data_IF_940346916410
#
_entry.id   IF_940346916410
#
_cell.length_a   1.000
_cell.length_b   1.000
_cell.length_c   1.000
_cell.angle_alpha   90.00
_cell.angle_beta   90.00
_cell.angle_gamma   90.00
#
_symmetry.space_group_name_H-M   'P 1'
#
loop_
_entity.id
_entity.type
_entity.pdbx_description
1 polymer ?
#
# COMPACT_ATOMS: atom_id res chain seq x y z
N UNK A 1 -1.06 -6.54 15.92
CA UNK A 1 0.54 -6.77 15.22
C UNK A 1 0.41 -5.53 14.32
N UNK A 2 1.47 -5.09 13.74
CA UNK A 2 1.95 -4.20 13.11
C UNK A 2 2.81 -4.82 11.92
N UNK A 3 2.54 -5.22 10.33
CA UNK A 3 3.42 -5.47 9.34
C UNK A 3 3.60 -4.80 8.18
N UNK A 4 4.95 -4.25 8.08
CA UNK A 4 5.10 -3.79 6.57
C UNK A 4 5.52 -4.71 5.57
N UNK A 5 5.16 -4.58 4.33
CA UNK A 5 5.01 -5.26 3.23
C UNK A 5 6.23 -4.68 2.07
N UNK A 6 7.67 -5.21 2.05
CA UNK A 6 8.72 -5.08 1.20
C UNK A 6 8.31 -6.25 0.10
N UNK A 7 8.36 -5.42 -1.06
CA UNK A 7 8.39 -6.24 -2.47
C UNK A 7 8.25 -5.79 -3.47
N UNK A 8 8.94 -6.32 -4.70
CA UNK A 8 8.63 -5.85 -5.99
C UNK A 8 7.58 -5.36 -6.51
N UNK A 9 7.21 -5.10 -7.68
CA UNK A 9 6.01 -4.97 -8.58
C UNK A 9 5.64 -6.53 -8.60
N UNK A 10 4.08 -6.53 -8.69
CA UNK A 10 3.74 -8.15 -9.17
C UNK A 10 4.31 -9.11 -8.06
N UNK A 11 4.95 -8.63 -7.01
CA UNK A 11 5.48 -9.92 -6.13
C UNK A 11 4.21 -10.49 -5.54
N UNK A 12 2.66 -10.10 -5.84
CA UNK A 12 1.57 -10.90 -4.89
C UNK A 12 1.26 -10.28 -3.74
N UNK A 13 1.58 -9.15 -3.27
CA UNK A 13 1.81 -8.21 -1.76
C UNK A 13 -0.18 -8.52 -1.67
N UNK A 14 -0.78 -7.87 -2.93
CA UNK A 14 -2.41 -8.13 -2.74
C UNK A 14 -2.95 -9.01 -2.46
N UNK A 15 -2.87 -10.03 -3.00
CA UNK A 15 -3.17 -11.30 -2.60
C UNK A 15 -3.00 -11.64 -1.34
N UNK A 16 -1.87 -11.76 -0.94
CA UNK A 16 -1.18 -12.16 0.60
C UNK A 16 -2.20 -11.18 1.21
N UNK A 17 -2.55 -9.50 1.06
CA UNK A 17 -2.89 -8.77 1.62
C UNK A 17 -4.21 -9.12 2.09
N UNK A 18 -5.01 -9.38 0.77
CA UNK A 18 -6.41 -9.79 0.91
C UNK A 18 -6.49 -10.98 1.23
N UNK A 19 -5.94 -12.70 1.69
CA UNK A 19 -5.71 -13.31 2.29
C UNK A 19 -5.57 -13.04 3.89
N UNK A 20 -4.61 -12.33 4.37
CA UNK A 20 -4.47 -11.74 5.82
C UNK A 20 -5.74 -10.70 6.05
N UNK A 21 -6.50 -10.26 5.18
CA UNK A 21 -7.65 -9.40 5.70
C UNK A 21 -8.89 -10.23 5.99
N UNK A 22 -9.07 -11.22 4.94
CA UNK A 22 -9.97 -12.11 5.00
C UNK A 22 -10.08 -13.39 6.12
N UNK A 23 -8.99 -14.00 6.49
CA UNK A 23 -8.54 -14.71 7.46
C UNK A 23 -8.31 -14.20 8.65
N UNK A 24 -8.10 -13.27 9.32
CA UNK A 24 -7.08 -12.77 10.40
C UNK A 24 -7.46 -11.64 10.61
N UNK A 25 -8.63 -10.97 9.83
CA UNK A 25 -9.53 -9.34 10.42
C UNK A 25 -8.07 -8.45 9.96
N UNK A 26 -7.17 -8.60 9.44
CA UNK A 26 -6.01 -6.98 9.23
C UNK A 26 -6.80 -5.87 8.46
N UNK A 27 -6.55 -4.99 9.10
CA UNK A 27 -6.97 -3.97 8.12
C UNK A 27 -5.47 -3.26 7.15
N UNK A 28 -5.89 -3.24 5.91
CA UNK A 28 -4.75 -3.09 4.88
C UNK A 28 -4.62 -1.44 4.35
N UNK A 29 -3.56 -1.21 4.75
CA UNK A 29 -3.07 0.32 4.52
C UNK A 29 -2.21 0.58 3.72
N UNK A 30 -2.45 0.59 2.06
CA UNK A 30 -1.72 1.11 1.14
C UNK A 30 -1.95 2.70 1.16
N UNK A 31 0.31 3.66 0.90
CA UNK A 31 -0.09 4.42 0.42
C UNK A 31 -0.46 4.82 -0.44
N UNK A 32 -1.01 4.13 -1.55
CA UNK A 32 -1.32 4.61 -2.90
C UNK A 32 -3.21 4.85 -2.50
N UNK A 33 -3.52 4.00 -1.89
CA UNK A 33 -4.95 4.08 -1.65
C UNK A 33 -5.18 5.37 -0.79
N UNK A 34 -4.25 5.48 0.22
CA UNK A 34 -4.81 6.98 0.99
C UNK A 34 -4.57 7.58 0.11
N UNK A 35 -3.88 8.15 -1.06
CA UNK A 35 -3.30 9.20 -2.06
C UNK A 35 -5.04 9.13 -2.22
N UNK A 36 -5.30 8.36 -3.59
CA UNK A 36 -6.43 7.99 -4.07
C UNK A 36 -7.57 8.81 -3.38
N UNK A 37 -7.78 7.75 -1.84
CA UNK A 37 -9.06 8.58 -0.72
C UNK A 37 -8.83 9.87 -0.61
N UNK A 38 -7.62 10.22 -0.42
CA UNK A 38 -7.33 12.12 -0.44
C UNK A 38 -7.86 12.95 -1.59
N UNK A 39 -7.66 12.52 -3.00
CA UNK A 39 -8.15 13.28 -3.65
C UNK A 39 -9.60 12.84 -4.32
N UNK A 40 -10.17 11.94 -4.10
CA UNK A 40 -11.72 11.46 -3.91
C UNK A 40 -12.43 12.44 -2.73
N UNK A 41 -12.16 13.04 -1.49
CA UNK A 41 -12.44 13.67 -0.80
C UNK A 41 -12.68 15.34 -1.11
N UNK A 42 -11.57 15.46 -2.69
CA UNK A 42 -11.45 17.09 -2.67
C UNK A 42 -11.19 17.66 -1.70
N UNK A 43 -10.55 17.47 -0.77
CA UNK A 43 -9.40 18.04 0.07
C UNK A 43 -8.56 19.00 -0.16
N UNK A 44 -8.07 20.72 0.02
CA UNK A 44 -7.46 21.23 -0.34
C UNK A 44 -5.97 20.04 -0.05
N UNK A 45 -5.66 19.28 0.60
CA UNK A 45 -4.72 18.08 -0.13
C UNK A 45 -4.80 17.02 -0.85
N UNK A 46 -5.86 16.99 -1.16
CA UNK A 46 -6.15 16.49 -1.95
C UNK A 46 -6.14 16.87 -3.08
N UNK A 47 -6.61 17.74 -3.66
CA UNK A 47 -6.08 19.09 -4.88
C UNK A 47 -4.72 19.46 -5.13
N UNK A 48 -3.79 19.12 -4.44
CA UNK A 48 -2.04 19.08 -4.13
C UNK A 48 -2.21 17.54 -4.60
N UNK A 49 -2.47 16.52 -3.89
CA UNK A 49 -2.51 15.23 -4.54
C UNK A 49 -2.06 14.97 -5.76
N UNK A 50 -3.72 15.31 -6.29
CA UNK A 50 -3.91 15.34 -7.78
C UNK A 50 -3.31 15.81 -8.70
N UNK A 51 -2.87 17.05 -8.44
CA UNK A 51 -1.79 18.34 -9.09
C UNK A 51 -0.77 17.11 -9.28
N UNK A 52 0.13 17.10 -8.20
CA UNK A 52 1.34 15.99 -7.97
C UNK A 52 1.12 14.98 -9.02
N UNK A 53 0.23 13.98 -8.78
CA UNK A 53 0.17 12.72 -9.60
C UNK A 53 -0.28 12.87 -10.94
N UNK A 54 -1.20 13.95 -11.25
CA UNK A 54 -1.09 13.99 -12.82
C UNK A 54 -0.12 14.73 -13.38
N UNK A 55 0.90 15.55 -12.76
CA UNK A 55 2.32 15.30 -13.54
C UNK A 55 3.26 14.37 -13.48
N UNK A 56 2.80 13.27 -12.73
CA UNK A 56 3.80 12.30 -12.81
C UNK A 56 5.22 12.28 -11.56
N UNK A 57 4.51 13.20 -11.26
CA UNK A 57 5.68 13.54 -9.71
C UNK A 57 5.73 12.65 -8.69
N UNK A 58 6.11 12.67 -7.54
CA UNK A 58 6.23 11.96 -6.99
C UNK A 58 5.68 12.81 -5.43
N UNK A 59 4.67 12.11 -4.66
CA UNK A 59 4.23 13.06 -3.23
C UNK A 59 5.77 13.41 -2.56
N UNK A 60 6.17 14.19 -2.22
CA UNK A 60 6.97 14.79 -0.81
C UNK A 60 6.58 13.99 0.49
N UNK A 61 7.82 14.00 0.90
CA UNK A 61 7.77 12.68 2.02
C UNK A 61 7.18 13.71 3.36
N UNK A 62 7.23 14.92 3.24
CA UNK A 62 6.82 14.94 4.61
C UNK A 62 5.19 15.42 4.06
N UNK A 63 4.62 15.27 3.22
CA UNK A 63 3.13 15.61 2.85
C UNK A 63 2.82 13.91 3.08
N UNK A 64 3.20 13.29 2.43
CA UNK A 64 3.61 11.85 2.81
C UNK A 64 3.30 11.24 4.23
N UNK A 65 4.31 11.51 5.21
CA UNK A 65 4.09 11.67 6.79
C UNK A 65 2.86 12.02 7.02
N UNK A 66 2.36 13.47 6.69
CA UNK A 66 1.03 13.35 7.63
C UNK A 66 -0.23 12.96 7.47
N UNK A 67 -0.27 12.36 5.99
CA UNK A 67 -1.69 11.68 5.15
C UNK A 67 -1.03 10.04 6.15
N UNK A 68 -0.25 9.44 6.43
CA UNK A 68 -0.31 8.52 6.81
C UNK A 68 -0.28 8.35 8.03
N UNK A 69 0.00 9.20 9.28
CA UNK A 69 -0.45 9.79 10.31
C UNK A 69 -2.15 9.92 10.65
N UNK A 70 -2.48 10.70 9.59
CA UNK A 70 -3.58 10.73 10.08
C UNK A 70 -4.68 9.71 9.42
N UNK A 71 -4.56 9.06 8.34
CA UNK A 71 -4.75 7.59 8.11
C UNK A 71 -4.83 6.81 9.25
N UNK A 72 -3.82 6.51 9.89
CA UNK A 72 -3.65 5.67 11.10
C UNK A 72 -4.30 6.21 12.82
N UNK A 73 -4.66 7.48 13.06
CA UNK A 73 -5.21 8.40 14.10
C UNK A 73 -6.45 7.60 13.49
N UNK A 74 -7.24 7.71 12.36
CA UNK A 74 -8.44 7.64 11.87
C UNK A 74 -8.99 6.22 11.86
N UNK A 75 -8.34 5.20 12.39
CA UNK A 75 -8.47 3.51 12.16
C UNK A 75 -8.57 2.84 13.87
N UNK A 76 -9.21 1.99 13.84
CA UNK A 76 -9.23 1.52 15.46
C UNK A 76 -7.42 0.78 15.42
N UNK A 77 -7.36 1.17 16.02
CA UNK A 77 -5.81 0.45 16.41
C UNK A 77 -5.60 -0.58 17.08
N UNK A 78 -6.45 -1.11 17.81
CA UNK A 78 -6.99 -1.91 18.65
C UNK A 78 -7.09 -3.68 17.22
N UNK A 79 -7.06 -3.18 16.07
CA UNK A 79 -7.28 -4.21 14.94
C UNK A 79 -5.86 -4.32 14.18
N UNK A 80 -5.16 -5.29 14.11
CA UNK A 80 -4.19 -5.50 13.59
C UNK A 80 -3.86 -5.05 12.21
N UNK A 81 -2.67 -4.56 11.53
CA UNK A 81 -2.71 -3.82 10.13
C UNK A 81 -1.60 -4.39 9.50
N UNK A 82 -1.76 -3.91 8.08
CA UNK A 82 -0.24 -4.33 7.60
C UNK A 82 -0.36 -3.39 6.74
N UNK A 83 0.81 -2.13 6.66
CA UNK A 83 1.32 -1.16 5.50
C UNK A 83 2.06 -1.41 4.28
N UNK A 84 1.34 -1.42 3.20
CA UNK A 84 1.76 -1.64 1.71
C UNK A 84 2.05 -0.26 1.32
N UNK A 85 3.35 -0.51 0.48
CA UNK A 85 4.30 0.72 -0.51
C UNK A 85 4.97 2.17 0.59
N UNK A 86 4.76 2.23 2.02
CA UNK A 86 5.31 3.26 2.52
C UNK A 86 5.98 2.51 3.84
N UNK A 87 7.09 2.36 4.45
CA UNK A 87 8.30 3.80 4.37
C UNK A 87 8.75 2.72 2.81
N UNK A 88 9.09 3.80 1.95
CA UNK A 88 10.21 3.39 0.68
C UNK A 88 11.45 3.72 1.07
N UNK A 89 11.65 4.63 2.06
CA UNK A 89 13.30 5.82 2.13
C UNK A 89 13.77 5.39 3.68
N UNK A 90 15.26 5.69 3.96
CA UNK A 90 14.96 5.52 5.05
C UNK A 90 14.44 6.75 6.03
N UNK A 91 14.88 8.08 5.55
CA UNK A 91 13.72 8.99 6.26
C UNK A 91 12.31 8.56 6.63
N UNK A 92 11.88 7.99 5.24
CA UNK A 92 10.32 7.76 5.89
C UNK A 92 9.83 6.35 6.70
N UNK A 93 11.07 5.35 7.21
CA UNK A 93 10.90 4.22 8.04
C UNK A 93 11.19 5.22 9.05
N UNK A 94 11.98 6.24 9.29
CA UNK A 94 12.21 6.80 10.73
C UNK A 94 10.67 7.91 11.17
N UNK A 95 10.20 8.05 10.02
CA UNK A 95 8.99 9.51 10.12
C UNK A 95 8.15 8.35 10.73
N UNK A 96 7.59 6.79 9.93
CA UNK A 96 7.21 5.77 10.16
C UNK A 96 7.02 5.18 11.54
N UNK A 97 8.31 5.36 12.18
CA UNK A 97 8.72 4.80 13.95
C UNK A 97 8.23 5.88 14.54
N UNK A 98 8.40 7.19 14.16
CA UNK A 98 8.12 8.35 15.39
C UNK A 98 6.44 8.57 14.93
N UNK A 99 5.88 8.05 14.00
CA UNK A 99 4.28 8.01 14.17
C UNK A 99 3.67 6.59 15.15
N UNK A 100 4.52 5.65 14.84
CA UNK A 100 3.57 4.30 15.52
C UNK A 100 4.18 5.33 17.02
N UNK A 101 4.99 5.27 17.13
CA UNK A 101 5.79 5.52 18.51
C UNK A 101 4.86 6.85 19.43
N UNK A 102 4.13 7.90 18.65
CA UNK A 102 3.29 8.48 19.13
C UNK A 102 2.26 8.01 19.51
N UNK A 103 1.69 6.90 18.46
CA UNK A 103 0.69 5.92 19.00
C UNK A 103 0.32 4.98 19.98
N UNK A 104 1.88 5.09 20.90
CA UNK A 104 1.72 3.70 21.34
C UNK A 104 1.84 2.66 20.91
N UNK A 105 2.25 2.83 19.14
CA UNK A 105 2.45 1.18 18.30
C UNK A 105 3.93 0.85 18.10
N UNK A 106 4.38 0.00 17.56
CA UNK A 106 5.58 -0.40 16.82
C UNK A 106 5.40 -1.18 15.71
N UNK A 107 6.30 -1.60 15.28
CA UNK A 107 6.65 -2.40 13.80
C UNK A 107 7.08 -3.99 14.46
N UNK A 108 5.90 -4.77 14.37
CA UNK A 108 5.97 -5.89 14.67
C UNK A 108 6.97 -6.99 14.08
N UNK A 109 6.25 -6.64 12.68
CA UNK A 109 6.94 -7.71 11.47
C UNK A 109 7.08 -7.03 10.34
N UNK A 110 8.68 -6.99 9.70
CA UNK A 110 8.78 -6.89 8.34
C UNK A 110 8.43 -7.93 7.52
N UNK A 111 8.08 -7.68 6.07
CA UNK A 111 8.10 -9.38 5.57
C UNK A 111 8.54 -8.83 4.34
N UNK A 112 9.30 -9.13 3.84
CA UNK A 112 10.15 -9.18 2.09
C UNK A 112 9.74 -10.35 1.42
N UNK A 113 9.06 -9.96 0.53
CA UNK A 113 8.41 -11.36 -0.60
C UNK A 113 9.57 -10.87 -1.91
N UNK A 114 10.73 -11.96 -1.62
CA UNK A 114 11.37 -11.90 -3.29
C UNK A 114 10.96 -12.83 -4.20
N UNK A 115 11.02 -12.33 -5.40
CA UNK A 115 10.65 -12.99 -6.29
C UNK A 115 11.88 -12.93 -7.83
N UNK A 116 12.46 -13.36 -8.63
CA UNK A 116 13.09 -13.57 -9.26
C UNK A 116 12.77 -12.19 -10.58
N UNK A 117 12.91 -11.99 -11.67
CA UNK A 117 13.55 -10.93 -12.36
C UNK A 117 12.38 -11.25 -13.64
N UNK A 118 12.99 -12.56 -13.83
CA UNK A 118 11.94 -13.14 -14.96
C UNK A 118 10.07 -13.13 -14.47
N UNK A 119 10.19 -13.80 -13.21
CA UNK A 119 8.30 -13.92 -12.41
C UNK A 119 7.92 -12.85 -11.95
N UNK A 120 8.86 -11.77 -12.13
CA UNK A 120 8.55 -10.39 -12.09
C UNK A 120 7.87 -9.70 -13.22
N UNK A 121 8.74 -10.02 -14.13
CA UNK A 121 8.47 -9.60 -15.70
C UNK A 121 7.02 -9.84 -16.50
N UNK A 122 6.98 -11.61 -15.93
CA UNK A 122 6.00 -12.13 -17.02
C UNK A 122 4.84 -11.39 -16.17
N UNK A 123 4.47 -11.36 -14.95
CA UNK A 123 3.27 -11.06 -14.11
C UNK A 123 2.84 -9.71 -14.47
N UNK A 124 4.00 -8.93 -14.45
CA UNK A 124 3.35 -7.35 -14.64
C UNK A 124 3.15 -7.53 -15.98
N UNK A 125 3.74 -8.20 -17.21
CA UNK A 125 3.42 -7.81 -18.38
C UNK A 125 1.97 -8.68 -18.48
N UNK A 126 1.56 -9.49 -17.98
CA UNK A 126 0.49 -10.60 -18.10
C UNK A 126 -0.85 -10.04 -17.32
N UNK A 127 -0.33 -8.98 -16.60
CA UNK A 127 -1.62 -8.08 -15.59
C UNK A 127 -2.65 -7.69 -16.34
N UNK A 128 -3.86 -8.29 -16.14
CA UNK A 128 -4.86 -7.39 -16.77
C UNK A 128 -5.88 -7.16 -15.88
N UNK A 129 -6.78 -6.19 -16.16
CA UNK A 129 -8.24 -5.62 -15.32
C UNK A 129 -9.64 -6.07 -15.63
N UNK A 130 -10.55 -6.73 -15.13
CA UNK A 130 -11.91 -6.87 -15.85
C UNK A 130 -12.33 -4.78 -15.53
N UNK A 131 -12.72 -4.98 -16.64
CA UNK A 131 -13.50 -2.92 -16.68
C UNK A 131 -14.20 -3.27 -15.91
N UNK A 132 -15.21 -3.98 -15.85
CA UNK A 132 -16.43 -4.17 -15.30
C UNK A 132 -16.44 -3.82 -13.64
N UNK A 133 -15.92 -5.52 -12.76
CA UNK A 133 -16.12 -5.72 -11.73
C UNK A 133 -14.12 -5.54 -11.36
N UNK A 134 -13.27 -4.62 -11.68
CA UNK A 134 -12.24 -4.37 -11.46
C UNK A 134 -10.94 -5.16 -11.23
N UNK A 135 -11.52 -6.58 -10.76
CA UNK A 135 -10.86 -8.03 -10.56
C UNK A 135 -9.48 -8.06 -11.59
N UNK A 136 -8.07 -8.06 -10.86
CA UNK A 136 -7.00 -8.40 -11.79
C UNK A 136 -6.78 -9.79 -12.15
N UNK A 137 -6.36 -10.47 -13.32
CA UNK A 137 -6.31 -11.42 -13.75
C UNK A 137 -4.84 -11.41 -14.33
N UNK A 138 -4.56 -12.92 -14.28
CA UNK A 138 -2.96 -12.83 -15.28
C UNK A 138 -3.03 -13.60 -16.60
N UNK A 139 -2.80 -13.28 -18.22
CA UNK A 139 -2.85 -14.12 -18.97
C UNK A 139 -1.84 -14.70 -19.17
N UNK A 140 -0.59 -14.71 -18.74
CA UNK A 140 0.56 -15.51 -18.72
C UNK A 140 0.96 -16.49 -17.91
N UNK A 141 0.38 -16.62 -16.70
CA UNK A 141 0.17 -17.33 -15.30
C UNK A 141 -0.83 -17.92 -15.65
N UNK A 142 -2.32 -18.04 -16.13
CA UNK A 142 -3.21 -18.52 -15.53
C UNK A 142 -3.98 -17.95 -14.48
N UNK A 143 -3.57 -17.04 -13.92
CA UNK A 143 -3.50 -16.85 -12.29
C UNK A 143 -5.46 -15.97 -12.85
N UNK A 144 -6.42 -16.43 -12.01
CA UNK A 144 -7.88 -16.07 -12.09
C UNK A 144 -8.35 -15.61 -13.40
N UNK A 145 -7.70 -16.48 -14.51
CA UNK A 145 -8.62 -16.57 -15.43
C UNK A 145 -9.93 -16.40 -15.72
N UNK A 146 -10.76 -15.57 -16.16
CA UNK A 146 -11.83 -15.51 -16.37
C UNK A 146 -12.73 -16.94 -16.68
#
# INVERSE_FOLDING_TARGET
MNIIWIAPPAAGKGTFSGLLKEKYGFNHISAGDVLREQVSLGSDIGKEVESIIAKGEMVDDNLMKRLIETKLKSLDLTIPFMMDGYPRKINQAHDYEEILSSLGLNVDKVIYINIDKETGLKRVLGRVSCPICKKTYNVLTGYNTP
#
